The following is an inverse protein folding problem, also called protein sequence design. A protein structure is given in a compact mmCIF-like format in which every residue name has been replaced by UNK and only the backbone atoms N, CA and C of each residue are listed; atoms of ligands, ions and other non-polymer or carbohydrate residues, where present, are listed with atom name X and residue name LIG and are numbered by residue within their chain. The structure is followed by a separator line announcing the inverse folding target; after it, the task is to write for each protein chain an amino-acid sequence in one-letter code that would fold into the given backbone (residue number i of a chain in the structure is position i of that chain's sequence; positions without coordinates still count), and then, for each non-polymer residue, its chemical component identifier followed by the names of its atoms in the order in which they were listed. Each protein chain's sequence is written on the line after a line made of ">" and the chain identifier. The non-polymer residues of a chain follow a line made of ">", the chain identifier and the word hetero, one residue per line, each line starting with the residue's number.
data_IF_638475254633
#
_entry.id   IF_638475254633
#
_cell.length_a   1.000
_cell.length_b   1.000
_cell.length_c   1.000
_cell.angle_alpha   90.00
_cell.angle_beta   90.00
_cell.angle_gamma   90.00
#
_symmetry.space_group_name_H-M   'P 1'
#
loop_
_entity.id
_entity.type
_entity.pdbx_description
1 polymer ?
#
# COMPACT_ATOMS: atom_id res chain seq x y z
N UNK A 1 -4.41 31.64 38.40
CA UNK A 1 -3.89 33.34 38.14
C UNK A 1 -5.10 33.73 37.33
N UNK A 2 -5.78 35.19 37.20
CA UNK A 2 -6.68 35.44 36.09
C UNK A 2 -5.49 35.69 34.73
N UNK A 3 -5.82 35.51 33.49
CA UNK A 3 -5.28 35.68 32.51
C UNK A 3 -5.02 37.14 32.00
N UNK A 4 -3.64 37.48 31.57
CA UNK A 4 -3.29 38.36 31.13
C UNK A 4 -3.55 38.65 29.54
N UNK A 5 -4.83 39.55 29.50
CA UNK A 5 -5.31 39.80 27.77
C UNK A 5 -4.36 40.41 27.35
N UNK A 6 -3.85 41.24 27.68
CA UNK A 6 -2.52 42.52 27.02
C UNK A 6 -1.88 42.12 26.04
N UNK A 7 -1.60 40.71 25.80
CA UNK A 7 -0.77 40.31 24.72
C UNK A 7 -1.16 39.68 23.57
N UNK A 8 -2.76 39.13 23.44
CA UNK A 8 -3.46 38.83 22.79
C UNK A 8 -3.78 39.43 21.36
N UNK A 9 -3.41 39.15 20.23
CA UNK A 9 -4.20 39.60 18.67
C UNK A 9 -5.25 39.81 18.60
N UNK A 10 -5.46 41.51 18.74
CA UNK A 10 -6.91 41.86 18.68
C UNK A 10 -7.76 42.08 17.14
N UNK A 11 -8.83 42.09 16.79
CA UNK A 11 -9.31 41.97 15.75
C UNK A 11 -9.79 43.67 15.47
N UNK A 12 -8.98 43.82 14.35
CA UNK A 12 -8.98 45.82 13.99
C UNK A 12 -10.25 45.94 13.28
N UNK A 13 -10.51 44.95 12.35
CA UNK A 13 -11.96 44.80 11.01
C UNK A 13 -12.34 43.80 11.24
N UNK A 14 -13.63 43.17 10.68
CA UNK A 14 -14.39 44.92 10.44
C UNK A 14 -15.14 44.79 11.72
N UNK A 15 -15.60 46.63 11.45
CA UNK A 15 -16.04 47.38 13.18
C UNK A 15 -16.83 46.71 13.65
N UNK A 16 -17.76 45.78 13.68
CA UNK A 16 -19.00 45.11 14.03
C UNK A 16 -17.98 44.17 15.12
N UNK A 17 -16.85 43.62 14.38
CA UNK A 17 -15.99 42.45 15.40
C UNK A 17 -14.81 43.05 16.02
N UNK A 18 -14.44 44.43 16.22
CA UNK A 18 -13.42 45.34 16.50
C UNK A 18 -13.07 44.85 17.95
N UNK A 19 -11.84 44.78 18.41
CA UNK A 19 -11.75 44.74 19.91
C UNK A 19 -11.72 42.92 20.26
N UNK A 20 -12.53 42.29 19.36
CA UNK A 20 -12.30 40.69 19.43
C UNK A 20 -11.37 40.15 19.83
N UNK A 21 -10.69 39.27 21.10
CA UNK A 21 -9.58 38.67 20.54
C UNK A 21 -9.82 36.94 20.13
N UNK A 22 -8.67 37.43 19.22
CA UNK A 22 -8.57 35.56 18.59
C UNK A 22 -7.95 34.71 19.88
N UNK A 23 -8.91 33.80 19.10
CA UNK A 23 -8.16 32.52 20.94
C UNK A 23 -7.39 31.58 20.31
N UNK A 24 -7.26 31.22 18.84
CA UNK A 24 -7.26 30.32 18.05
C UNK A 24 -8.19 29.53 17.09
N UNK A 25 -7.26 28.85 16.19
CA UNK A 25 -7.94 27.95 15.13
C UNK A 25 -7.69 26.39 15.31
N UNK A 26 -8.45 25.53 15.62
CA UNK A 26 -8.32 24.26 15.78
C UNK A 26 -8.76 23.29 14.53
N UNK A 27 -8.74 22.25 14.50
CA UNK A 27 -8.88 21.04 14.04
C UNK A 27 -9.21 20.10 14.76
N UNK A 28 -10.89 19.59 14.64
CA UNK A 28 -11.50 19.33 15.95
C UNK A 28 -12.34 20.19 16.80
N UNK A 29 -13.48 19.69 17.05
CA UNK A 29 -14.44 20.69 18.00
C UNK A 29 -14.27 19.34 18.92
N UNK A 30 -13.74 19.23 20.47
CA UNK A 30 -13.55 18.17 21.23
C UNK A 30 -15.02 17.79 21.65
N UNK A 31 -16.21 19.22 21.96
CA UNK A 31 -17.04 18.67 22.84
C UNK A 31 -18.50 18.77 21.79
N UNK A 32 -18.62 18.11 20.50
CA UNK A 32 -19.43 17.82 19.47
C UNK A 32 -19.60 16.12 19.57
N UNK A 33 -20.72 16.08 20.33
CA UNK A 33 -21.30 14.45 20.55
C UNK A 33 -21.27 13.62 19.16
N UNK A 34 -21.10 14.06 17.96
CA UNK A 34 -21.39 13.38 16.73
C UNK A 34 -20.71 13.68 14.94
N UNK A 35 -18.99 13.25 16.00
CA UNK A 35 -18.26 13.40 14.65
C UNK A 35 -17.07 11.68 14.61
N UNK A 36 -17.83 11.19 13.88
CA UNK A 36 -17.92 9.73 13.67
C UNK A 36 -18.01 10.31 12.07
N UNK A 37 -16.58 10.42 11.51
CA UNK A 37 -16.53 10.40 9.74
C UNK A 37 -17.12 8.74 9.12
N UNK A 38 -18.32 8.48 9.59
CA UNK A 38 -18.92 7.13 8.83
C UNK A 38 -20.53 7.47 9.24
N UNK A 39 -21.29 7.62 7.79
CA UNK A 39 -22.53 7.43 7.81
C UNK A 39 -23.30 6.48 7.66
N UNK A 40 -24.06 5.84 9.13
CA UNK A 40 -24.42 4.57 8.96
C UNK A 40 -25.92 4.24 7.93
N UNK A 41 -26.56 5.49 7.54
CA UNK A 41 -27.35 5.27 6.88
C UNK A 41 -27.29 5.05 5.22
N UNK A 42 -26.19 6.10 4.93
CA UNK A 42 -26.02 6.35 3.89
C UNK A 42 -24.30 5.65 3.16
N UNK A 43 -23.92 4.82 4.13
CA UNK A 43 -22.75 4.09 4.39
C UNK A 43 -21.36 5.37 3.89
N UNK A 44 -21.19 6.48 4.24
CA UNK A 44 -20.49 6.88 3.78
C UNK A 44 -19.21 7.66 4.66
N UNK A 45 -17.98 7.89 4.25
CA UNK A 45 -17.07 8.39 4.83
C UNK A 45 -16.69 9.75 4.85
N UNK A 46 -16.82 10.76 6.18
CA UNK A 46 -16.44 11.99 6.20
C UNK A 46 -15.47 12.37 6.67
N UNK A 47 -13.80 12.68 6.53
CA UNK A 47 -13.01 13.30 6.74
C UNK A 47 -13.27 14.80 6.93
N UNK A 48 -14.00 15.33 7.99
CA UNK A 48 -14.48 16.71 8.49
C UNK A 48 -13.44 17.36 8.86
N UNK A 49 -12.84 18.36 8.02
CA UNK A 49 -12.17 19.36 8.71
C UNK A 49 -12.95 20.37 9.46
N UNK A 50 -13.46 20.17 10.71
CA UNK A 50 -14.20 21.42 11.38
C UNK A 50 -12.86 22.62 11.41
N UNK A 51 -13.15 23.60 10.38
CA UNK A 51 -12.83 24.96 11.15
C UNK A 51 -13.66 25.82 11.84
N UNK A 52 -13.24 25.84 13.13
CA UNK A 52 -13.62 26.47 14.53
C UNK A 52 -12.66 27.69 14.36
N UNK A 53 -12.85 28.84 14.32
CA UNK A 53 -12.50 30.35 14.72
C UNK A 53 -13.76 30.52 16.26
N UNK A 54 -12.75 30.96 17.11
CA UNK A 54 -13.78 31.45 18.64
C UNK A 54 -12.92 32.78 18.33
N UNK A 55 -14.10 33.65 18.93
CA UNK A 55 -13.92 35.06 19.17
C UNK A 55 -14.22 35.19 20.47
N UNK A 56 -13.90 36.04 21.37
CA UNK A 56 -14.84 36.15 22.78
C UNK A 56 -14.66 37.91 22.33
N UNK A 57 -15.70 38.40 23.42
CA UNK A 57 -15.79 39.57 23.34
C UNK A 57 -15.02 40.23 24.52
N UNK A 58 -14.50 41.01 24.87
CA UNK A 58 -14.17 41.34 26.92
C UNK A 58 -14.97 41.87 27.22
N UNK A 59 -15.82 42.89 26.56
CA UNK A 59 -16.86 43.80 27.80
C UNK A 59 -17.39 42.83 28.31
N UNK A 60 -18.26 41.73 27.26
CA UNK A 60 -19.60 40.84 27.94
C UNK A 60 -19.49 39.66 28.36
N UNK A 61 -17.94 39.18 27.99
CA UNK A 61 -17.30 37.50 27.77
C UNK A 61 -18.25 36.73 26.71
N UNK A 62 -18.82 37.36 25.85
CA UNK A 62 -19.99 36.54 24.95
C UNK A 62 -18.42 35.90 23.96
N UNK A 63 -19.09 34.68 23.44
CA UNK A 63 -18.17 33.94 22.70
C UNK A 63 -19.02 33.46 21.44
N UNK A 64 -18.53 34.14 20.24
CA UNK A 64 -18.65 34.01 18.80
C UNK A 64 -17.78 32.43 18.33
N UNK A 65 -18.53 31.52 17.84
CA UNK A 65 -17.90 30.40 17.17
C UNK A 65 -18.67 30.34 15.49
N UNK A 66 -17.61 30.38 14.50
CA UNK A 66 -17.46 30.30 13.41
C UNK A 66 -17.53 29.23 13.35
N UNK A 67 -17.94 27.97 12.33
CA UNK A 67 -18.25 26.49 12.12
C UNK A 67 -17.89 26.23 10.71
N UNK A 68 -17.12 26.11 9.73
CA UNK A 68 -17.49 25.76 9.08
C UNK A 68 -17.04 23.96 8.68
N UNK A 69 -17.81 23.10 8.57
CA UNK A 69 -17.41 22.11 8.03
C UNK A 69 -17.11 21.75 6.34
N UNK A 70 -16.03 21.20 6.21
CA UNK A 70 -15.23 21.22 5.00
C UNK A 70 -14.75 19.35 4.87
N UNK A 71 -15.71 18.99 3.83
CA UNK A 71 -15.49 17.39 3.77
C UNK A 71 -15.60 17.38 1.92
N UNK A 72 -14.02 16.19 1.90
CA UNK A 72 -13.71 14.84 2.69
C UNK A 72 -12.50 14.48 1.78
N UNK A 73 -11.72 14.04 2.48
CA UNK A 73 -10.54 13.61 1.37
C UNK A 73 -10.41 11.56 2.10
N UNK A 74 -11.24 10.81 0.94
CA UNK A 74 -11.21 9.60 0.52
C UNK A 74 -9.38 8.85 0.45
N UNK A 75 -9.55 7.60 0.94
CA UNK A 75 -8.50 6.90 0.65
C UNK A 75 -8.10 6.65 -0.83
N UNK A 76 -6.57 6.68 -0.93
CA UNK A 76 -6.10 6.38 -2.50
C UNK A 76 -4.76 5.54 -2.33
N UNK A 77 -4.78 4.82 -3.43
CA UNK A 77 -3.48 3.50 -3.14
C UNK A 77 -2.57 3.42 -4.28
N UNK A 78 -1.30 2.96 -3.44
CA UNK A 78 0.10 2.78 -4.60
C UNK A 78 0.21 1.30 -4.50
N UNK A 79 0.28 0.29 -5.38
CA UNK A 79 1.31 -1.00 -4.79
C UNK A 79 2.46 -1.04 -5.70
N UNK A 80 3.00 -1.61 -4.68
CA UNK A 80 4.86 -2.28 -5.03
C UNK A 80 4.88 -3.75 -5.05
N UNK A 81 5.42 -4.62 -5.64
CA UNK A 81 5.99 -5.92 -5.71
C UNK A 81 7.79 -5.82 -5.27
N UNK A 82 8.05 -6.29 -4.36
CA UNK A 82 9.35 -6.51 -3.98
C UNK A 82 9.49 -7.92 -3.85
N UNK A 83 10.55 -9.06 -4.17
CA UNK A 83 10.65 -9.68 -4.34
C UNK A 83 11.68 -10.91 -4.17
N UNK A 84 11.77 -11.77 -3.75
CA UNK A 84 12.55 -12.74 -3.51
C UNK A 84 12.77 -14.02 -4.26
N UNK A 85 13.78 -15.30 -3.91
CA UNK A 85 13.70 -16.35 -4.55
C UNK A 85 12.10 -17.47 -4.19
N UNK A 86 11.62 -17.00 -3.07
CA UNK A 86 10.52 -17.78 -2.20
C UNK A 86 9.38 -16.99 -2.28
N UNK A 87 9.25 -15.69 -2.50
CA UNK A 87 7.50 -14.58 -3.06
C UNK A 87 8.17 -13.24 -3.45
N UNK A 88 6.86 -12.82 -2.69
CA UNK A 88 6.99 -11.55 -3.33
C UNK A 88 6.26 -11.16 -1.55
N UNK A 89 6.58 -9.62 -1.52
CA UNK A 89 6.63 -8.72 -0.54
C UNK A 89 5.94 -7.85 -1.18
N UNK A 90 4.96 -7.75 -1.43
CA UNK A 90 3.38 -6.62 -1.72
C UNK A 90 3.18 -5.58 -0.60
N UNK A 91 3.65 -4.37 -0.60
CA UNK A 91 3.95 -2.96 -0.51
C UNK A 91 2.51 -2.34 -0.64
N UNK A 92 1.88 -1.25 0.26
CA UNK A 92 0.91 -1.34 -0.09
C UNK A 92 0.89 0.27 0.58
N UNK A 93 0.74 1.57 0.03
CA UNK A 93 0.93 2.60 0.37
C UNK A 93 -0.52 3.53 -0.23
N UNK A 94 -0.47 4.23 1.48
CA UNK A 94 -2.40 4.41 1.49
C UNK A 94 -1.94 5.97 2.07
N UNK A 95 -2.33 6.88 1.28
CA UNK A 95 -2.82 8.22 1.29
C UNK A 95 -3.89 8.74 1.25
N UNK A 96 -4.13 10.19 1.83
CA UNK A 96 -5.12 10.79 0.95
C UNK A 96 -5.43 11.47 -0.29
N UNK A 97 -6.81 10.94 -1.16
CA UNK A 97 -7.12 11.33 -1.86
C UNK A 97 -6.68 12.78 -2.75
N UNK A 98 -6.87 13.50 -1.73
CA UNK A 98 -7.65 14.75 -1.52
C UNK A 98 -6.77 15.82 -0.71
N UNK A 99 -6.10 16.46 -0.86
CA UNK A 99 -4.97 17.28 0.33
C UNK A 99 -5.67 19.07 0.59
N UNK A 100 -5.57 19.48 1.93
CA UNK A 100 -6.43 20.67 1.90
C UNK A 100 -5.71 21.59 0.93
N UNK A 101 -5.70 22.43 0.23
CA UNK A 101 -5.30 23.88 -0.11
C UNK A 101 -3.69 24.34 0.33
N UNK A 102 -2.44 24.44 -0.41
CA UNK A 102 -1.51 24.62 0.04
C UNK A 102 -1.29 26.05 1.13
N UNK A 103 -1.98 26.84 0.34
CA UNK A 103 -2.02 28.01 1.12
C UNK A 103 -2.42 28.06 2.78
N UNK A 104 -2.98 27.00 2.85
CA UNK A 104 -3.50 26.85 4.62
C UNK A 104 -2.59 26.60 5.11
N UNK A 105 -1.45 26.16 4.68
CA UNK A 105 -0.32 25.59 5.53
C UNK A 105 -0.45 24.14 6.48
N UNK A 106 -1.33 23.33 5.90
CA UNK A 106 -1.61 22.30 7.05
C UNK A 106 -1.08 21.05 6.90
N UNK A 107 0.20 20.97 7.99
CA UNK A 107 0.81 19.94 7.59
C UNK A 107 -0.27 17.87 7.22
N UNK A 108 -0.28 17.81 6.16
CA UNK A 108 -1.24 16.54 6.19
C UNK A 108 -0.91 14.96 7.15
N UNK A 109 -1.97 14.71 7.97
CA UNK A 109 -2.00 13.73 8.64
C UNK A 109 -1.86 12.76 7.66
N UNK A 110 -1.42 11.34 8.55
CA UNK A 110 -1.42 9.78 7.78
C UNK A 110 -3.17 9.81 7.65
N UNK A 111 -3.39 8.76 6.84
CA UNK A 111 -4.81 8.03 7.00
C UNK A 111 -4.65 7.13 8.54
N UNK A 112 -5.95 7.14 9.04
CA UNK A 112 -6.00 6.75 10.21
C UNK A 112 -7.49 5.82 10.15
N UNK A 113 -7.75 4.61 10.87
CA UNK A 113 -9.18 3.83 11.17
C UNK A 113 -9.25 2.39 11.10
N UNK A 114 -10.06 1.83 11.55
CA UNK A 114 -10.31 0.53 11.23
C UNK A 114 -10.45 -0.15 9.82
N UNK A 115 -9.72 0.09 8.93
CA UNK A 115 -9.68 -0.69 7.37
C UNK A 115 -8.78 -1.62 6.95
N UNK A 116 -8.92 -2.07 6.36
CA UNK A 116 -8.26 -2.85 5.78
C UNK A 116 -8.17 -3.15 4.13
N UNK A 117 -6.80 -3.29 3.56
CA UNK A 117 -6.75 -3.42 2.26
C UNK A 117 -6.90 -4.40 1.63
N UNK A 118 -8.15 -5.24 1.05
CA UNK A 118 -8.16 -6.75 0.39
C UNK A 118 -8.18 -6.48 -1.14
N UNK A 119 -7.62 -7.75 -1.31
CA UNK A 119 -7.55 -8.38 -2.72
C UNK A 119 -8.67 -9.48 -2.91
N UNK A 120 -8.70 -8.91 -3.79
CA UNK A 120 -10.37 -10.24 -4.79
C UNK A 120 -9.58 -10.93 -5.96
N UNK A 121 -9.52 -12.07 -6.30
CA UNK A 121 -9.20 -12.30 -7.49
C UNK A 121 -10.71 -12.00 -8.31
N UNK A 122 -10.68 -13.05 -9.66
CA UNK A 122 -11.83 -12.66 -10.83
C UNK A 122 -12.91 -13.56 -9.92
N UNK A 123 -12.81 -14.78 -9.22
CA UNK A 123 -13.59 -14.76 -8.64
C UNK A 123 -14.41 -14.78 -7.24
N UNK A 124 -13.99 -13.64 -6.82
CA UNK A 124 -14.30 -13.26 -5.40
C UNK A 124 -13.68 -13.68 -4.54
N UNK A 125 -13.09 -14.87 -4.80
CA UNK A 125 -12.55 -14.86 -3.30
C UNK A 125 -11.04 -13.96 -2.99
N UNK A 126 -10.50 -13.94 -1.97
CA UNK A 126 -9.78 -13.22 -0.88
C UNK A 126 -8.28 -13.67 -1.40
N UNK A 127 -7.39 -13.32 -1.74
CA UNK A 127 -6.17 -13.66 -2.24
C UNK A 127 -5.28 -13.54 -0.79
N UNK A 128 -5.70 -11.87 -0.53
CA UNK A 128 -5.11 -11.44 0.77
C UNK A 128 -6.00 -10.27 1.44
N UNK A 129 -6.15 -10.57 2.90
CA UNK A 129 -6.31 -8.98 3.89
C UNK A 129 -5.47 -8.32 4.75
N UNK A 130 -5.05 -7.06 4.78
CA UNK A 130 -4.27 -6.40 5.58
C UNK A 130 -4.55 -5.49 6.15
N UNK A 131 -4.92 -5.45 7.72
CA UNK A 131 -5.01 -4.28 8.28
C UNK A 131 -4.36 -3.00 7.84
N UNK A 132 -4.95 -1.75 7.66
CA UNK A 132 -3.75 -0.78 7.48
C UNK A 132 -2.41 -0.21 8.39
N UNK A 133 -1.53 -0.10 7.81
CA UNK A 133 -0.78 0.16 8.70
C UNK A 133 0.16 -0.77 9.27
N UNK A 134 0.21 -2.44 9.20
CA UNK A 134 0.41 -3.77 9.47
C UNK A 134 0.86 -4.03 8.23
N UNK A 135 2.26 -4.77 8.43
CA UNK A 135 2.75 -6.07 7.36
C UNK A 135 3.88 -6.64 7.92
N UNK A 136 4.87 -6.86 7.45
CA UNK A 136 6.08 -8.06 7.43
C UNK A 136 7.39 -7.30 6.75
N UNK A 137 8.52 -7.94 6.80
CA UNK A 137 9.82 -7.21 6.27
C UNK A 137 10.35 -6.17 6.36
N UNK A 138 9.49 -5.45 7.50
CA UNK A 138 9.53 -3.88 8.14
C UNK A 138 8.80 -3.26 7.22
N UNK A 139 8.19 -3.19 6.15
CA UNK A 139 7.43 -2.39 5.28
C UNK A 139 5.91 -2.37 6.56
N UNK A 140 6.09 -2.13 7.02
CA UNK A 140 4.73 -1.07 7.43
C UNK A 140 4.92 0.03 8.73
N UNK A 141 4.31 0.54 9.09
CA UNK A 141 3.66 1.86 9.92
C UNK A 141 3.31 3.20 9.16
N UNK A 142 3.52 4.48 9.74
CA UNK A 142 3.96 5.40 9.39
C UNK A 142 4.91 6.26 8.62
N UNK A 143 4.85 7.05 7.70
CA UNK A 143 5.77 7.59 7.15
C UNK A 143 5.29 8.66 6.52
N UNK A 144 5.37 10.29 7.40
CA UNK A 144 4.88 11.23 6.91
C UNK A 144 3.43 11.09 6.61
N UNK A 145 3.07 11.45 5.69
CA UNK A 145 1.29 11.75 5.78
C UNK A 145 1.10 10.24 4.87
N UNK A 146 1.94 9.02 4.98
CA UNK A 146 1.63 7.94 4.23
C UNK A 146 1.89 7.02 5.18
N UNK A 147 0.58 5.94 5.40
CA UNK A 147 0.52 4.58 5.97
C UNK A 147 1.00 3.38 4.75
N UNK A 148 1.88 2.86 5.28
CA UNK A 148 2.60 1.36 4.59
C UNK A 148 1.86 0.14 5.39
N UNK A 149 1.74 -0.72 4.15
CA UNK A 149 1.13 -1.85 5.37
C UNK A 149 1.81 -2.83 4.06
N UNK A 150 2.17 -4.08 4.31
CA UNK A 150 2.63 -5.32 3.38
C UNK A 150 1.80 -6.29 3.72
N UNK A 151 1.51 -7.21 2.60
CA UNK A 151 1.41 -8.43 2.74
C UNK A 151 3.19 -9.67 2.10
N UNK A 152 3.03 -10.72 2.39
CA UNK A 152 3.89 -11.82 1.99
C UNK A 152 3.55 -12.76 1.28
N UNK A 153 3.61 -13.34 -0.05
CA UNK A 153 2.82 -14.13 -0.67
C UNK A 153 4.23 -15.30 -1.12
N UNK A 154 3.51 -16.04 -0.96
CA UNK A 154 4.86 -17.09 -1.15
C UNK A 154 4.33 -17.67 -2.93
N UNK A 155 5.52 -17.97 -3.58
CA UNK A 155 5.51 -18.08 -5.28
C UNK A 155 4.66 -19.38 -5.62
N UNK A 156 5.12 -20.75 -4.70
CA UNK A 156 4.26 -22.23 -4.25
C UNK A 156 2.97 -21.83 -3.93
N UNK A 157 2.61 -20.98 -3.49
CA UNK A 157 0.74 -20.72 -2.84
C UNK A 157 0.45 -20.40 -4.40
N UNK A 158 1.08 -19.74 -4.35
CA UNK A 158 0.29 -18.47 -5.89
C UNK A 158 0.37 -19.58 -7.22
N UNK A 159 1.19 -20.19 -7.36
CA UNK A 159 1.77 -21.08 -8.55
C UNK A 159 0.56 -22.31 -7.91
N UNK A 160 0.86 -23.33 -7.20
CA UNK A 160 0.66 -24.85 -7.24
C UNK A 160 -1.36 -24.49 -6.80
N UNK A 161 -1.47 -23.63 -5.47
CA UNK A 161 -2.45 -23.68 -4.89
C UNK A 161 -3.65 -23.10 -5.53
N UNK A 162 -3.49 -21.92 -6.54
CA UNK A 162 -4.58 -20.97 -7.33
C UNK A 162 -4.20 -20.62 -8.60
N UNK A 163 -3.08 -20.11 -8.87
CA UNK A 163 -3.07 -19.51 -10.27
C UNK A 163 -2.63 -19.88 -11.70
N UNK A 164 -1.81 -21.33 -10.93
CA UNK A 164 -0.51 -21.88 -12.07
C UNK A 164 0.02 -21.25 -12.97
N UNK A 165 -0.50 -21.41 -14.36
CA UNK A 165 0.06 -20.13 -15.65
C UNK A 165 -0.74 -19.35 -16.29
N UNK A 166 -1.89 -19.03 -15.34
CA UNK A 166 -2.96 -17.90 -16.27
C UNK A 166 -2.69 -16.75 -15.49
N UNK A 167 -2.66 -17.03 -14.12
CA UNK A 167 -2.59 -15.61 -13.03
C UNK A 167 -3.81 -15.39 -12.87
N UNK A 168 -4.56 -13.98 -12.74
CA UNK A 168 -5.45 -13.40 -12.72
C UNK A 168 -5.78 -12.24 -12.71
N UNK A 169 -6.67 -11.45 -12.80
CA UNK A 169 -7.03 -10.02 -12.62
C UNK A 169 -7.30 -9.98 -10.87
N UNK A 170 -6.78 -8.69 -9.83
CA UNK A 170 -7.12 -8.64 -9.21
C UNK A 170 -7.80 -7.42 -9.16
N UNK A 171 -8.82 -7.28 -8.05
CA UNK A 171 -9.20 -5.91 -7.55
C UNK A 171 -8.97 -6.04 -6.38
N UNK A 172 -7.93 -4.77 -5.98
CA UNK A 172 -7.73 -4.30 -4.70
C UNK A 172 -8.45 -3.02 -3.67
N UNK A 173 -9.15 -2.86 -2.90
CA UNK A 173 -9.92 -2.09 -2.63
C UNK A 173 -9.59 -2.20 -0.97
N UNK A 174 -10.26 -0.74 -0.16
CA UNK A 174 -10.66 -0.79 1.11
C UNK A 174 -11.50 -0.97 1.61
N UNK A 175 -11.81 -1.88 2.52
CA UNK A 175 -12.86 -2.09 3.47
C UNK A 175 -12.74 -1.92 5.03
N UNK A 176 -13.91 -1.46 5.53
CA UNK A 176 -14.11 -1.38 7.10
C UNK A 176 -13.59 -2.78 7.50
N UNK A 177 -13.05 -2.79 8.95
CA UNK A 177 -13.18 -3.70 9.41
C UNK A 177 -13.89 -3.44 10.93
N UNK A 178 -14.45 -4.95 11.48
CA UNK A 178 -15.21 -5.05 11.87
C UNK A 178 -14.03 -4.19 13.66
N UNK A 179 -14.86 -4.05 15.01
CA UNK A 179 -13.91 -3.90 16.36
C UNK A 179 -13.28 -5.35 16.25
N UNK A 180 -11.79 -5.46 16.56
CA UNK A 180 -10.98 -6.88 16.81
C UNK A 180 -10.98 -7.35 15.24
N UNK A 181 -10.66 -6.50 14.04
CA UNK A 181 -10.64 -6.99 12.73
C UNK A 181 -10.89 -8.41 12.11
N UNK A 182 -12.15 -8.71 12.76
CA UNK A 182 -12.45 -10.31 12.39
C UNK A 182 -13.10 -10.33 10.88
N UNK A 183 -13.70 -9.90 10.70
CA UNK A 183 -15.10 -9.49 9.61
C UNK A 183 -14.47 -8.31 8.95
N UNK A 184 -14.56 -8.41 7.30
CA UNK A 184 -14.58 -7.37 6.26
C UNK A 184 -15.74 -6.98 6.64
N UNK A 185 -15.75 -5.91 6.32
CA UNK A 185 -17.50 -4.96 6.23
C UNK A 185 -17.53 -4.71 5.07
N UNK A 186 -18.10 -3.17 4.88
CA UNK A 186 -18.12 -2.55 3.43
C UNK A 186 -17.28 -1.70 3.14
N UNK A 187 -17.15 -1.85 1.30
CA UNK A 187 -15.95 -1.02 0.91
C UNK A 187 -15.62 0.42 1.75
N UNK A 188 -14.77 1.32 1.71
CA UNK A 188 -14.63 2.62 1.76
C UNK A 188 -15.25 3.77 1.19
N UNK A 189 -15.98 4.40 1.39
CA UNK A 189 -17.09 5.33 0.39
C UNK A 189 -16.25 5.90 -0.33
N UNK A 190 -16.31 6.19 -1.73
CA UNK A 190 -14.98 7.07 -2.95
C UNK A 190 -13.48 6.58 -2.56
N UNK A 191 -13.39 5.59 -2.22
CA UNK A 191 -11.93 5.30 -1.72
C UNK A 191 -11.64 4.52 -3.54
N UNK A 192 -9.97 4.62 -3.61
CA UNK A 192 -9.20 4.65 -4.78
C UNK A 192 -10.09 2.82 -5.04
N UNK A 193 -10.00 2.17 -6.04
CA UNK A 193 -9.98 0.88 -6.55
C UNK A 193 -8.83 0.63 -7.43
N UNK A 194 -8.10 -0.33 -7.43
CA UNK A 194 -7.10 -0.92 -7.79
C UNK A 194 -7.12 -2.08 -8.63
N UNK A 195 -7.54 -1.99 -10.11
CA UNK A 195 -7.14 -3.15 -11.24
C UNK A 195 -5.97 -3.38 -11.28
N UNK A 196 -5.22 -4.50 -10.99
CA UNK A 196 -3.67 -4.91 -11.09
C UNK A 196 -4.23 -5.98 -11.35
N UNK A 197 -3.19 -7.12 -12.36
CA UNK A 197 -2.78 -8.11 -12.87
C UNK A 197 -1.75 -8.90 -11.73
N UNK A 198 -2.34 -9.96 -11.03
CA UNK A 198 -1.28 -10.87 -10.59
C UNK A 198 -0.57 -12.23 -11.80
N UNK A 199 0.51 -11.35 -12.44
CA UNK A 199 0.71 -12.64 -13.57
C UNK A 199 2.13 -13.08 -13.14
N UNK A 200 1.89 -15.32 -14.15
CA UNK A 200 3.87 -15.73 -13.30
C UNK A 200 4.48 -15.07 -14.21
N UNK A 201 5.74 -15.04 -14.14
CA UNK A 201 6.67 -15.12 -14.66
C UNK A 201 7.07 -16.26 -14.90
N UNK A 202 7.20 -16.81 -16.57
CA UNK A 202 7.06 -18.34 -17.22
C UNK A 202 8.55 -17.90 -17.90
N UNK A 203 9.75 -18.86 -17.31
CA UNK A 203 10.73 -19.46 -17.95
C UNK A 203 10.51 -20.72 -19.08
N UNK A 204 10.84 -20.45 -20.28
CA UNK A 204 10.56 -21.52 -21.22
C UNK A 204 11.87 -22.06 -21.66
N UNK A 205 12.07 -23.46 -20.91
CA UNK A 205 13.62 -23.78 -22.08
C UNK A 205 13.34 -23.64 -23.44
N UNK A 206 13.72 -22.97 -24.37
CA UNK A 206 13.76 -22.96 -25.86
C UNK A 206 15.33 -23.67 -26.57
N UNK A 207 15.84 -23.97 -26.09
CA UNK A 207 17.23 -24.72 -26.65
C UNK A 207 18.21 -26.14 -26.10
N UNK A 208 18.21 -26.74 -26.94
CA UNK A 208 19.31 -28.11 -26.46
C UNK A 208 20.61 -27.48 -24.79
N UNK A 209 20.03 -28.47 -24.11
CA UNK A 209 20.77 -28.60 -22.54
C UNK A 209 21.95 -29.42 -23.04
N UNK A 210 23.21 -28.80 -23.28
CA UNK A 210 24.31 -29.16 -23.41
C UNK A 210 25.04 -29.41 -21.85
N UNK A 211 25.25 -30.61 -21.72
CA UNK A 211 25.95 -31.12 -20.56
C UNK A 211 27.77 -30.77 -20.73
N UNK A 212 28.49 -29.87 -20.85
CA UNK A 212 29.53 -29.36 -20.40
C UNK A 212 30.14 -28.31 -20.75
N UNK A 213 30.32 -27.28 -20.57
CA UNK A 213 29.21 -26.65 -19.05
C UNK A 213 27.78 -26.87 -20.09
N UNK A 214 26.94 -26.71 -18.44
CA UNK A 214 25.69 -27.16 -18.51
C UNK A 214 25.21 -25.49 -19.58
N UNK A 215 24.31 -25.26 -20.07
CA UNK A 215 23.85 -24.44 -21.21
C UNK A 215 22.44 -24.50 -20.91
N UNK A 216 21.75 -23.82 -20.77
CA UNK A 216 20.35 -23.48 -20.82
C UNK A 216 19.91 -22.37 -21.06
N UNK A 217 18.97 -22.25 -22.39
CA UNK A 217 18.89 -20.80 -23.05
C UNK A 217 16.82 -21.04 -22.55
N UNK A 218 16.85 -19.56 -21.91
CA UNK A 218 15.40 -19.43 -21.34
C UNK A 218 14.84 -18.55 -22.40
N UNK A 219 13.35 -18.22 -22.08
CA UNK A 219 12.94 -17.29 -23.01
C UNK A 219 11.76 -17.05 -21.80
N UNK A 220 11.96 -15.99 -21.32
CA UNK A 220 10.84 -15.46 -20.20
C UNK A 220 9.32 -14.57 -20.98
N UNK A 221 8.59 -15.17 -20.46
CA UNK A 221 7.35 -14.62 -20.89
C UNK A 221 6.74 -13.98 -19.77
N UNK A 222 6.18 -13.07 -19.59
CA UNK A 222 5.50 -12.40 -19.03
C UNK A 222 6.38 -11.34 -18.08
N UNK A 223 7.98 -11.37 -18.61
CA UNK A 223 8.71 -10.41 -17.65
C UNK A 223 8.48 -9.16 -17.85
N UNK A 224 8.20 -8.51 -16.07
CA UNK A 224 8.08 -7.51 -15.96
C UNK A 224 8.99 -6.13 -16.56
N UNK A 225 8.65 -4.85 -16.82
CA UNK A 225 9.70 -3.89 -17.43
C UNK A 225 10.84 -3.88 -16.02
N UNK A 226 12.00 -3.93 -16.58
CA UNK A 226 13.35 -4.06 -15.37
C UNK A 226 14.35 -5.75 -15.89
N UNK A 227 14.70 -5.95 -14.67
CA UNK A 227 15.74 -6.44 -14.48
C UNK A 227 15.38 -7.83 -14.30
N UNK A 228 16.01 -8.97 -14.52
CA UNK A 228 15.59 -10.25 -13.96
C UNK A 228 17.24 -10.98 -13.42
N UNK A 229 16.94 -11.27 -11.92
CA UNK A 229 18.30 -11.67 -10.62
C UNK A 229 18.19 -13.24 -11.02
N UNK A 230 18.92 -14.21 -11.92
CA UNK A 230 19.35 -15.14 -11.84
C UNK A 230 19.81 -16.43 -10.51
N UNK A 231 19.56 -16.72 -9.65
CA UNK A 231 20.01 -17.86 -8.81
C UNK A 231 19.31 -19.25 -8.62
N UNK A 232 20.45 -19.61 -8.62
CA UNK A 232 20.38 -21.00 -8.78
C UNK A 232 20.74 -22.01 -7.25
N UNK A 233 19.89 -23.16 -6.85
CA UNK A 233 20.32 -23.49 -6.12
C UNK A 233 20.06 -25.48 -5.80
N UNK A 234 20.82 -25.81 -5.59
CA UNK A 234 20.80 -27.43 -5.16
C UNK A 234 19.88 -27.51 -4.14
N UNK A 235 18.83 -28.65 -4.27
CA UNK A 235 17.79 -29.19 -3.34
C UNK A 235 18.27 -29.63 -1.77
N UNK A 236 19.27 -30.39 -1.58
CA UNK A 236 20.10 -30.43 -0.43
C UNK A 236 21.23 -29.38 0.19
N UNK A 237 20.95 -27.91 -0.55
CA UNK A 237 21.65 -27.24 -0.25
C UNK A 237 21.07 -25.87 0.36
N UNK A 238 21.62 -25.16 1.21
CA UNK A 238 20.57 -24.16 2.25
C UNK A 238 21.25 -22.83 1.58
N UNK A 239 22.39 -22.88 0.73
CA UNK A 239 23.07 -21.82 -0.23
C UNK A 239 22.01 -21.70 -1.76
N UNK A 240 21.55 -20.32 -2.01
CA UNK A 240 21.02 -20.00 -3.42
C UNK A 240 22.23 -19.23 -4.04
N UNK A 241 23.05 -19.45 -5.09
CA UNK A 241 24.33 -18.49 -5.90
C UNK A 241 23.60 -17.85 -6.92
N UNK A 242 24.11 -16.28 -6.03
CA UNK A 242 23.82 -15.58 -7.89
C UNK A 242 24.79 -16.20 -9.07
N UNK A 243 23.53 -15.47 -10.03
CA UNK A 243 24.16 -16.10 -11.66
C UNK A 243 24.74 -14.70 -11.86
N UNK A 244 23.43 -13.64 -11.92
CA UNK A 244 23.58 -12.50 -12.91
C UNK A 244 22.23 -12.13 -12.98
N UNK A 245 22.07 -10.41 -13.70
CA UNK A 245 21.29 -9.79 -13.88
C UNK A 245 21.27 -9.34 -15.12
N UNK A 246 19.57 -9.87 -15.93
CA UNK A 246 19.52 -9.58 -17.21
C UNK A 246 18.27 -8.82 -17.49
N UNK A 247 18.38 -7.72 -18.49
CA UNK A 247 17.74 -7.31 -19.39
C UNK A 247 17.02 -7.79 -20.26
N UNK A 248 17.40 -8.60 -20.81
CA UNK A 248 16.74 -9.35 -22.21
C UNK A 248 15.92 -10.43 -21.35
N UNK A 249 14.84 -11.30 -22.48
CA UNK A 249 13.93 -12.06 -21.90
C UNK A 249 14.63 -13.06 -22.71
N UNK A 250 15.19 -13.34 -23.85
CA UNK A 250 16.00 -14.61 -24.50
C UNK A 250 17.16 -14.44 -23.49
N UNK A 251 17.57 -15.02 -23.01
CA UNK A 251 18.66 -15.63 -21.55
C UNK A 251 19.16 -17.09 -21.91
N UNK A 252 21.07 -17.10 -22.08
CA UNK A 252 21.34 -18.20 -22.03
C UNK A 252 22.59 -18.33 -21.02
N UNK A 253 22.22 -18.96 -19.89
CA UNK A 253 22.77 -19.51 -18.73
C UNK A 253 24.05 -20.39 -18.83
N UNK A 254 25.08 -20.71 -18.55
CA UNK A 254 26.21 -21.26 -18.46
C UNK A 254 26.47 -21.65 -16.95
N UNK A 255 25.98 -22.37 -16.44
CA UNK A 255 26.15 -23.06 -15.23
C UNK A 255 27.68 -24.43 -15.52
N UNK A 256 27.94 -23.93 -14.46
CA UNK A 256 29.66 -25.17 -14.32
C UNK A 256 29.31 -25.67 -12.67
N UNK A 257 28.26 -26.94 -13.46
CA UNK A 257 27.88 -28.00 -12.31
C UNK A 257 28.33 -29.14 -12.80
N UNK A 258 28.37 -29.89 -11.86
CA UNK A 258 28.56 -31.50 -11.76
C UNK A 258 27.41 -32.04 -12.56
N UNK A 259 27.65 -33.10 -13.11
CA UNK A 259 26.46 -33.27 -14.30
C UNK A 259 25.23 -34.24 -13.56
N UNK A 260 26.07 -34.93 -12.34
CA UNK A 260 25.00 -35.44 -11.59
C UNK A 260 24.59 -35.26 -10.55
N UNK A 261 24.52 -33.63 -10.34
CA UNK A 261 23.70 -32.52 -9.63
C UNK A 261 22.40 -32.11 -10.23
N UNK A 262 22.50 -32.72 -11.68
CA UNK A 262 21.32 -31.61 -12.38
C UNK A 262 20.31 -31.86 -12.21
N UNK A 263 19.85 -32.62 -11.69
CA UNK A 263 18.51 -33.40 -11.30
C UNK A 263 17.89 -32.77 -9.78
N UNK A 264 18.68 -31.89 -9.46
CA UNK A 264 18.67 -31.83 -7.82
C UNK A 264 18.82 -29.95 -8.16
N UNK A 265 18.87 -29.92 -9.30
CA UNK A 265 18.94 -27.71 -9.66
C UNK A 265 17.98 -27.41 -9.77
N UNK A 266 17.78 -26.44 -9.06
CA UNK A 266 16.97 -25.52 -9.06
C UNK A 266 17.50 -23.88 -9.07
N UNK A 267 16.25 -23.51 -10.56
CA UNK A 267 16.80 -21.80 -10.72
C UNK A 267 15.76 -21.14 -10.62
N UNK A 268 15.82 -19.95 -10.18
CA UNK A 268 14.89 -19.19 -9.56
C UNK A 268 14.91 -17.97 -10.77
N UNK A 269 13.86 -17.41 -11.08
CA UNK A 269 13.96 -16.04 -11.60
C UNK A 269 13.19 -14.67 -10.82
N UNK A 270 14.33 -14.09 -10.53
CA UNK A 270 13.67 -12.58 -9.56
C UNK A 270 13.69 -11.72 -9.74
N UNK A 271 12.46 -10.97 -10.44
CA UNK A 271 12.15 -9.66 -11.36
C UNK A 271 12.88 -8.38 -9.67
N UNK A 272 13.00 -7.33 -10.73
CA UNK A 272 12.78 -6.44 -10.47
C UNK A 272 11.54 -5.43 -9.67
N UNK A 273 11.86 -4.60 -8.47
CA UNK A 273 10.54 -4.23 -7.94
C UNK A 273 9.58 -3.85 -9.18
N UNK A 274 8.20 -4.01 -8.97
CA UNK A 274 7.17 -3.79 -9.61
C UNK A 274 5.98 -2.61 -8.59
N UNK A 275 5.65 -1.99 -9.74
CA UNK A 275 4.63 -0.80 -9.68
C UNK A 275 3.08 -1.13 -9.98
N UNK A 276 2.49 -1.43 -9.72
CA UNK A 276 0.92 -1.60 -9.55
C UNK A 276 0.45 -2.88 -10.60
N UNK A 277 1.47 -4.12 -10.40
CA UNK A 277 1.45 -5.23 -11.02
C UNK A 277 2.25 -6.29 -9.93
N UNK A 278 1.64 -7.27 -9.43
CA UNK A 278 2.12 -8.74 -8.91
C UNK A 278 2.58 -9.82 -9.85
N UNK A 279 4.04 -10.38 -9.44
CA UNK A 279 4.20 -10.90 -10.07
C UNK A 279 4.53 -12.41 -9.16
N UNK A 280 4.71 -13.46 -10.08
CA UNK A 280 5.13 -15.11 -9.39
C UNK A 280 5.68 -15.87 -10.13
N UNK A 281 7.00 -16.62 -9.46
CA UNK A 281 7.56 -17.14 -10.31
C UNK A 281 7.92 -18.50 -10.05
N UNK A 282 7.23 -19.27 -11.27
CA UNK A 282 7.19 -20.88 -11.53
C UNK A 282 8.69 -21.15 -11.38
N UNK A 283 9.21 -21.87 -10.43
CA UNK A 283 10.00 -22.33 -10.42
C UNK A 283 10.36 -23.59 -11.08
N UNK A 284 11.89 -23.32 -11.85
CA UNK A 284 12.12 -24.32 -12.88
C UNK A 284 13.35 -25.26 -12.19
N UNK A 285 12.78 -26.84 -12.01
CA UNK A 285 13.79 -27.73 -12.27
C UNK A 285 14.27 -28.10 -13.10
N UNK A 286 15.85 -28.30 -12.74
CA UNK A 286 16.59 -29.00 -14.56
C UNK A 286 16.59 -30.25 -14.49
#
# INVERSE_FOLDING_TARGET
>A
KPYDNTTLPKVIEPEEYRGWIWLGMGTANPFAKNYTGFNYKTNTTFNIYNITLRWINETDGSIIEWNQTIVVSTLAMKIKGIYDIYGVTVVIETFFKLLPPEELNLTPQPPFGDVAIVAFDSENNILFKVPMGSGVDGYCGVNGSIVISSVYLRHDYLTFEKYWDEGTNLTVEYRWIAPLGENILFRVWDSDLLRIHLKPLIPWIIGNISFSPVQIRFRLENKPPGLVAIYIRLWNDTGSRFIGTFLSDDITLKININKNLLDDLWIYFVPSQTTNEIVYVIPVKV
#
